data_IF_377502837878
#
_entry.id   IF_377502837878
#
_cell.length_a   1.000
_cell.length_b   1.000
_cell.length_c   1.000
_cell.angle_alpha   90.00
_cell.angle_beta   90.00
_cell.angle_gamma   90.00
#
_symmetry.space_group_name_H-M   'P 1'
#
loop_
_entity.id
_entity.type
_entity.pdbx_description
1 polymer ?
#
# COMPACT_ATOMS: atom_id res chain seq x y z
N UNK A 1 0.25 -15.68 -13.60
CA UNK A 1 -0.64 -14.86 -12.26
C UNK A 1 -1.06 -16.60 -11.27
N UNK A 2 -0.53 -16.08 -10.58
CA UNK A 2 -0.32 -17.07 -9.63
C UNK A 2 -1.82 -17.51 -8.98
N UNK A 3 -2.24 -19.02 -9.06
CA UNK A 3 -3.08 -19.54 -8.00
C UNK A 3 -2.90 -19.67 -6.39
N UNK A 4 -4.08 -20.08 -5.65
CA UNK A 4 -3.96 -19.93 -4.15
C UNK A 4 -3.60 -21.12 -3.96
N UNK A 5 -3.29 -21.97 -4.50
CA UNK A 5 -2.35 -23.45 -4.43
C UNK A 5 -0.96 -23.38 -4.66
N UNK A 6 -0.39 -21.80 -5.28
CA UNK A 6 0.76 -21.88 -5.78
C UNK A 6 1.66 -22.29 -4.72
N UNK A 7 2.91 -23.05 -4.49
CA UNK A 7 3.81 -23.58 -3.94
C UNK A 7 4.62 -21.98 -3.47
N UNK A 8 4.82 -20.65 -4.24
CA UNK A 8 5.10 -19.47 -4.17
C UNK A 8 4.49 -18.67 -3.08
N UNK A 9 3.56 -18.77 -2.88
CA UNK A 9 2.35 -18.15 -2.05
C UNK A 9 2.48 -18.81 -1.19
N UNK A 10 2.21 -20.34 -0.67
CA UNK A 10 2.65 -20.83 0.28
C UNK A 10 3.62 -20.75 1.21
N UNK A 11 5.15 -21.18 0.69
CA UNK A 11 6.64 -20.70 0.91
C UNK A 11 6.35 -19.26 1.84
N UNK A 12 6.40 -17.88 1.08
CA UNK A 12 5.68 -16.69 1.40
C UNK A 12 5.03 -16.49 2.54
N UNK A 13 3.46 -17.35 2.80
CA UNK A 13 2.72 -17.52 4.25
C UNK A 13 3.55 -18.06 5.15
N UNK A 14 4.34 -19.09 5.27
CA UNK A 14 5.26 -19.68 5.70
C UNK A 14 6.50 -18.70 6.44
N UNK A 15 7.07 -18.09 5.11
CA UNK A 15 8.07 -17.48 5.48
C UNK A 15 7.68 -16.39 6.59
N UNK A 16 6.41 -15.29 5.99
CA UNK A 16 6.35 -14.20 6.98
C UNK A 16 5.46 -14.95 8.32
N UNK A 17 5.09 -15.21 8.10
CA UNK A 17 4.22 -16.13 9.61
C UNK A 17 5.84 -16.48 10.46
N UNK A 18 6.61 -16.63 10.14
CA UNK A 18 7.91 -17.66 10.94
C UNK A 18 9.20 -15.75 11.24
N UNK A 19 8.38 -15.01 10.57
CA UNK A 19 9.26 -13.30 11.22
C UNK A 19 9.03 -12.88 12.69
N UNK A 20 9.53 -12.51 12.97
CA UNK A 20 9.20 -12.00 14.41
C UNK A 20 8.11 -10.47 14.30
N UNK A 21 7.74 -9.92 14.87
CA UNK A 21 6.41 -9.37 15.38
C UNK A 21 7.02 -7.62 14.87
N UNK A 22 7.94 -7.57 15.11
CA UNK A 22 8.58 -5.85 14.73
C UNK A 22 8.45 -5.87 13.46
N UNK A 23 9.17 -7.12 12.31
CA UNK A 23 9.34 -7.19 11.21
C UNK A 23 7.71 -7.48 10.31
N UNK A 24 6.97 -8.09 11.43
CA UNK A 24 5.36 -8.03 10.29
C UNK A 24 4.94 -7.06 10.37
N UNK A 25 5.19 -5.96 11.58
CA UNK A 25 4.86 -4.82 11.34
C UNK A 25 5.31 -3.98 10.32
N UNK A 26 6.48 -4.12 9.81
CA UNK A 26 6.99 -3.42 8.86
C UNK A 26 6.11 -4.06 7.53
N UNK A 27 5.71 -5.01 7.59
CA UNK A 27 4.78 -5.05 6.20
C UNK A 27 3.32 -4.32 6.23
N UNK A 28 2.96 -4.56 7.57
CA UNK A 28 1.71 -3.80 7.66
C UNK A 28 1.26 -2.55 7.72
N UNK A 29 2.14 -1.94 8.64
CA UNK A 29 2.15 -0.82 9.14
C UNK A 29 3.69 -0.29 8.38
N UNK A 30 3.22 0.37 6.89
CA UNK A 30 3.64 0.93 6.24
C UNK A 30 4.35 2.28 7.66
N UNK A 31 5.51 2.37 7.99
CA UNK A 31 5.83 3.36 8.63
C UNK A 31 5.81 5.05 8.27
N UNK A 32 4.01 4.77 8.16
CA UNK A 32 3.43 6.41 7.69
C UNK A 32 3.35 7.01 9.32
N UNK A 33 4.28 7.70 9.45
CA UNK A 33 3.95 8.94 10.37
C UNK A 33 2.61 9.52 10.90
N UNK A 34 2.68 10.04 9.05
CA UNK A 34 1.15 10.62 9.22
C UNK A 34 0.25 9.99 7.89
N UNK A 35 -0.94 8.90 7.72
CA UNK A 35 -1.11 8.55 6.62
C UNK A 35 -1.83 9.68 5.73
N UNK A 36 -2.63 10.63 6.27
CA UNK A 36 -3.10 11.95 5.57
C UNK A 36 -2.03 12.49 4.89
N UNK A 37 -0.93 12.46 4.89
CA UNK A 37 0.20 13.28 3.83
C UNK A 37 0.68 12.61 3.04
N UNK A 38 0.63 11.43 2.76
CA UNK A 38 0.79 10.46 2.11
C UNK A 38 -0.16 10.20 0.75
N UNK A 39 0.15 9.98 -0.52
CA UNK A 39 -0.34 9.51 -1.52
C UNK A 39 -0.63 8.46 -1.78
N UNK A 40 -1.58 7.39 -2.43
CA UNK A 40 -2.00 6.25 -3.02
C UNK A 40 -1.43 5.94 -4.25
N UNK A 41 -0.91 4.92 -3.70
CA UNK A 41 0.37 4.08 -4.66
C UNK A 41 -0.18 3.27 -5.89
N UNK A 42 -0.22 3.69 -7.51
CA UNK A 42 -0.76 2.69 -8.39
C UNK A 42 0.21 1.85 -8.70
N UNK A 43 0.01 0.48 -9.03
CA UNK A 43 0.92 -0.26 -10.07
C UNK A 43 -0.16 -0.66 -10.79
N UNK A 44 0.73 0.10 -11.94
CA UNK A 44 -0.31 0.12 -13.07
C UNK A 44 0.02 -1.52 -14.09
N UNK A 45 0.80 -1.82 -14.22
CA UNK A 45 1.30 -3.37 -14.75
C UNK A 45 0.31 -4.12 -14.31
N UNK A 46 0.17 -4.27 -12.58
CA UNK A 46 -0.46 -5.10 -11.89
C UNK A 46 -1.87 -4.72 -11.54
N UNK A 47 -2.63 -3.88 -11.91
CA UNK A 47 -4.19 -3.14 -11.66
C UNK A 47 -4.33 -3.04 -9.97
N UNK A 48 -3.11 -2.48 -9.48
CA UNK A 48 -2.83 -2.81 -8.08
C UNK A 48 -2.95 -0.90 -7.58
N UNK A 49 -4.42 -1.01 -6.74
CA UNK A 49 -3.98 0.61 -6.02
C UNK A 49 -4.02 0.71 -4.31
N UNK A 50 -3.03 1.03 -3.79
CA UNK A 50 -2.06 1.38 -2.46
C UNK A 50 -2.57 2.19 -1.57
N UNK A 51 -3.90 2.25 -0.54
CA UNK A 51 -4.73 3.39 0.12
C UNK A 51 -3.80 3.30 1.33
N UNK A 52 -3.46 4.26 1.61
CA UNK A 52 -3.05 4.77 2.92
C UNK A 52 -4.05 4.44 3.87
N UNK A 53 -4.12 4.35 5.40
CA UNK A 53 -5.53 4.06 6.37
C UNK A 53 -5.68 5.88 7.02
N UNK A 54 -6.08 6.55 5.55
CA UNK A 54 -6.82 7.88 5.67
C UNK A 54 -7.82 7.98 6.78
N UNK A 55 -7.42 9.05 7.90
CA UNK A 55 -8.48 9.32 9.09
C UNK A 55 -9.75 9.78 8.67
N UNK A 56 -9.85 10.22 7.14
CA UNK A 56 -11.48 10.66 6.71
C UNK A 56 -11.57 10.31 5.37
N UNK A 57 -12.90 10.14 4.79
CA UNK A 57 -13.50 9.77 3.43
C UNK A 57 -13.14 11.45 2.46
N UNK A 58 -13.05 12.90 3.43
CA UNK A 58 -12.61 13.61 2.44
C UNK A 58 -11.30 13.61 2.45
N UNK A 59 -10.65 13.45 3.35
CA UNK A 59 -8.98 13.13 2.74
C UNK A 59 -8.53 12.40 1.98
N UNK A 60 -9.20 11.46 1.67
CA UNK A 60 -8.95 10.36 0.84
C UNK A 60 -9.31 10.26 -0.38
N UNK A 61 -11.08 11.28 -0.48
CA UNK A 61 -11.04 11.78 -1.83
C UNK A 61 -10.23 13.05 -2.26
N UNK A 62 -9.50 14.16 -1.36
CA UNK A 62 -8.87 15.12 -1.90
C UNK A 62 -7.24 14.36 -2.52
N UNK A 63 -7.01 13.69 -1.73
CA UNK A 63 -5.65 12.94 -1.97
C UNK A 63 -5.84 11.86 -3.08
N UNK A 64 -6.63 11.46 -3.47
CA UNK A 64 -7.19 10.24 -4.83
C UNK A 64 -7.49 11.35 -5.90
N UNK A 65 -8.13 12.29 -5.75
CA UNK A 65 -8.11 13.26 -7.04
C UNK A 65 -6.62 13.93 -7.00
N UNK A 66 -6.00 14.52 -6.57
CA UNK A 66 -4.62 15.15 -6.43
C UNK A 66 -3.78 13.65 -7.62
N UNK A 67 -4.01 12.92 -6.87
CA UNK A 67 -2.84 11.72 -8.19
C UNK A 67 -3.67 11.20 -8.74
N UNK A 68 -4.86 11.40 -8.98
CA UNK A 68 -5.02 11.42 -10.35
C UNK A 68 -4.94 12.82 -11.24
N UNK A 69 -5.32 13.70 -10.57
CA UNK A 69 -4.97 14.68 -12.08
C UNK A 69 -3.27 14.92 -12.18
N UNK A 70 -2.54 14.67 -11.16
CA UNK A 70 -1.22 14.93 -11.18
C UNK A 70 -0.57 13.77 -11.50
N UNK A 71 -0.12 12.98 -12.41
CA UNK A 71 0.14 11.95 -13.02
C UNK A 71 1.70 11.97 -13.28
N UNK A 72 2.64 12.91 -12.71
CA UNK A 72 3.73 13.08 -13.08
C UNK A 72 3.83 13.63 -11.44
N UNK A 73 5.04 13.06 -10.78
CA UNK A 73 5.77 13.46 -9.78
C UNK A 73 6.08 14.97 -8.94
N UNK A 74 5.57 15.38 -7.80
CA UNK A 74 6.54 16.28 -7.08
C UNK A 74 5.11 16.97 -6.09
N UNK A 75 5.19 16.30 -4.95
CA UNK A 75 4.62 16.63 -3.27
C UNK A 75 4.16 17.75 -3.29
N UNK A 76 3.34 18.66 -4.24
CA UNK A 76 2.47 19.86 -3.96
C UNK A 76 1.28 19.59 -4.41
N UNK A 77 0.45 18.45 -3.70
CA UNK A 77 -1.05 19.35 -3.25
C UNK A 77 -1.30 18.69 -1.73
#
# INVERSE_FOLDING_TARGET
QYKKLDQTIRNFWTVFYRLPEEKKKMFLDSQIENPDEVYPIANTCSRILFLPRYSSKRILKKRLLCAIEHNESFGLC
#
